data_IF_512053628807
#
_entry.id   IF_512053628807
#
_cell.length_a   1.000
_cell.length_b   1.000
_cell.length_c   1.000
_cell.angle_alpha   90.00
_cell.angle_beta   90.00
_cell.angle_gamma   90.00
#
_symmetry.space_group_name_H-M   'P 1'
#
loop_
_entity.id
_entity.type
_entity.pdbx_description
1 polymer ?
#
# COMPACT_ATOMS: atom_id res chain seq x y z
N UNK A 1 99.25 42.65 -23.93
CA UNK A 1 98.96 42.63 -25.55
C UNK A 1 97.91 42.60 -25.96
N UNK A 2 97.31 43.74 -25.95
CA UNK A 2 97.34 44.21 -27.34
C UNK A 2 95.77 44.32 -27.87
N UNK A 3 94.77 44.99 -28.08
CA UNK A 3 94.53 45.90 -29.33
C UNK A 3 92.95 45.21 -29.76
N UNK A 4 91.82 45.84 -29.75
CA UNK A 4 91.40 46.88 -30.50
C UNK A 4 89.80 47.16 -30.73
N UNK A 5 89.64 48.22 -30.33
CA UNK A 5 87.96 48.60 -31.10
C UNK A 5 87.49 48.13 -32.28
N UNK A 6 86.07 47.89 -31.79
CA UNK A 6 85.36 49.05 -33.25
C UNK A 6 83.91 49.48 -32.71
N UNK A 7 83.74 50.61 -33.55
CA UNK A 7 82.13 51.59 -33.05
C UNK A 7 81.10 50.67 -34.37
N UNK A 8 80.08 50.87 -33.87
CA UNK A 8 79.00 51.42 -34.98
C UNK A 8 77.60 50.68 -34.80
N UNK A 9 76.74 51.29 -34.56
CA UNK A 9 75.69 52.52 -35.04
C UNK A 9 74.22 52.29 -34.85
N UNK A 10 73.80 53.12 -34.17
CA UNK A 10 72.48 53.58 -33.94
C UNK A 10 71.70 53.09 -34.99
N UNK A 11 70.31 52.22 -35.13
CA UNK A 11 69.34 52.16 -35.92
C UNK A 11 68.07 51.85 -35.36
N UNK A 12 67.46 53.23 -34.63
CA UNK A 12 66.01 53.11 -34.34
C UNK A 12 64.85 53.11 -35.30
N UNK A 13 63.92 52.02 -35.41
CA UNK A 13 62.67 52.14 -35.89
C UNK A 13 61.42 51.41 -35.22
N UNK A 14 60.71 51.91 -34.53
CA UNK A 14 59.57 51.88 -34.40
C UNK A 14 59.10 50.84 -34.70
N UNK A 15 58.97 50.16 -32.99
CA UNK A 15 57.30 49.03 -32.68
C UNK A 15 56.54 49.90 -32.49
N UNK A 16 55.44 49.75 -33.29
CA UNK A 16 54.22 49.62 -33.40
C UNK A 16 53.54 48.37 -32.15
N UNK A 17 53.08 49.04 -31.20
CA UNK A 17 52.08 48.00 -30.01
C UNK A 17 50.82 47.85 -30.39
N UNK A 18 51.29 46.36 -31.28
CA UNK A 18 50.03 45.90 -31.55
C UNK A 18 49.21 44.97 -30.10
N UNK A 19 48.22 45.74 -29.47
CA UNK A 19 47.39 46.02 -28.34
C UNK A 19 46.35 44.21 -28.89
N UNK A 20 46.91 42.95 -28.56
CA UNK A 20 45.73 42.30 -29.10
C UNK A 20 45.05 42.27 -27.75
N UNK A 21 43.57 42.03 -27.67
CA UNK A 21 42.29 42.54 -27.36
C UNK A 21 41.68 40.58 -27.00
N UNK A 22 42.26 39.54 -26.30
CA UNK A 22 41.97 38.56 -25.84
C UNK A 22 40.60 38.45 -25.23
N UNK A 23 39.21 38.44 -25.78
CA UNK A 23 38.04 38.22 -25.45
C UNK A 23 37.67 37.11 -24.87
N UNK A 24 38.48 36.95 -23.87
CA UNK A 24 37.56 36.18 -23.23
C UNK A 24 36.05 35.55 -22.87
N UNK A 25 35.86 34.67 -23.98
CA UNK A 25 34.86 34.28 -24.09
C UNK A 25 33.91 33.32 -23.06
N UNK A 26 33.84 33.91 -21.76
CA UNK A 26 33.19 32.23 -21.07
C UNK A 26 32.32 32.02 -21.46
N UNK A 27 31.67 30.65 -21.35
CA UNK A 27 30.75 30.16 -21.84
C UNK A 27 30.07 30.00 -20.63
N UNK A 28 28.57 30.61 -20.71
CA UNK A 28 27.95 30.86 -19.63
C UNK A 28 26.63 29.29 -19.84
N UNK A 29 27.31 28.87 -18.28
CA UNK A 29 27.14 27.52 -18.49
C UNK A 29 26.10 27.97 -17.82
N UNK A 30 24.78 27.85 -18.23
CA UNK A 30 23.50 28.01 -17.54
C UNK A 30 23.22 26.70 -16.45
N UNK A 31 23.58 26.52 -14.86
CA UNK A 31 23.41 25.83 -14.34
C UNK A 31 21.98 25.66 -13.92
N UNK A 32 21.52 25.18 -14.87
CA UNK A 32 20.31 24.74 -14.52
C UNK A 32 19.95 23.49 -13.04
N UNK A 33 20.14 24.59 -12.58
CA UNK A 33 19.76 24.19 -10.64
C UNK A 33 18.31 23.15 -10.65
N UNK A 34 18.46 21.97 -10.91
CA UNK A 34 17.22 20.88 -10.15
C UNK A 34 16.99 21.59 -9.38
N UNK A 35 15.95 22.18 -9.19
CA UNK A 35 14.94 22.21 -8.26
C UNK A 35 15.09 20.67 -7.38
N UNK A 36 15.16 20.51 -6.71
CA UNK A 36 15.13 19.32 -5.71
C UNK A 36 13.33 19.47 -5.63
N UNK A 37 12.35 18.48 -6.78
CA UNK A 37 11.26 18.38 -6.09
C UNK A 37 10.92 17.77 -4.87
N UNK A 38 10.03 19.45 -4.12
CA UNK A 38 9.31 19.25 -3.03
C UNK A 38 8.35 17.65 -3.03
N UNK A 39 8.56 16.76 -2.50
CA UNK A 39 7.83 15.38 -2.03
C UNK A 39 7.36 15.35 -1.12
N UNK A 40 5.84 15.06 -0.85
CA UNK A 40 4.99 14.51 0.43
C UNK A 40 5.91 13.79 0.60
N UNK A 41 6.22 13.71 1.88
CA UNK A 41 6.68 12.17 3.15
C UNK A 41 5.15 11.58 3.51
N UNK A 42 5.17 10.34 3.13
CA UNK A 42 3.97 9.43 3.25
C UNK A 42 4.51 8.02 4.16
N UNK A 43 3.31 8.02 5.21
CA UNK A 43 3.45 7.11 5.97
C UNK A 43 2.47 6.37 5.68
N UNK A 44 2.68 4.98 4.84
CA UNK A 44 1.51 4.10 4.60
C UNK A 44 1.58 2.82 6.16
N UNK A 45 0.62 2.64 6.68
CA UNK A 45 0.50 1.88 7.56
C UNK A 45 0.74 0.41 6.60
N UNK A 46 -0.14 0.22 5.42
CA UNK A 46 -0.31 -1.53 5.10
C UNK A 46 0.24 -1.39 3.23
N UNK A 47 0.82 -2.34 2.86
CA UNK A 47 1.41 -2.22 1.62
C UNK A 47 0.34 -1.61 0.39
N UNK A 48 -0.68 -1.69 0.60
CA UNK A 48 -2.28 -1.53 -0.14
C UNK A 48 -2.05 0.19 -0.18
N UNK A 49 -2.21 0.66 1.08
CA UNK A 49 -1.74 1.85 0.80
C UNK A 49 -0.56 2.78 0.51
N UNK A 50 0.44 1.79 1.01
CA UNK A 50 1.90 2.80 0.18
C UNK A 50 1.62 2.68 -1.35
N UNK A 51 1.39 1.50 -2.09
CA UNK A 51 1.09 1.25 -3.12
C UNK A 51 0.44 2.22 -4.13
N UNK A 52 -0.76 2.70 -3.60
CA UNK A 52 -2.20 3.45 -3.88
C UNK A 52 -1.40 4.81 -3.84
N UNK A 53 -0.57 5.23 -2.73
CA UNK A 53 -0.26 6.45 -2.73
C UNK A 53 1.26 6.60 -3.54
N UNK A 54 2.16 5.59 -3.72
CA UNK A 54 2.53 5.59 -5.25
C UNK A 54 2.06 5.78 -6.24
N UNK A 55 1.56 4.75 -7.06
CA UNK A 55 0.51 4.86 -7.69
C UNK A 55 -0.18 6.71 -8.17
N UNK A 56 -0.86 6.99 -7.22
CA UNK A 56 -1.08 8.35 -7.04
C UNK A 56 -0.53 9.73 -7.28
N UNK A 57 0.21 9.40 -6.67
CA UNK A 57 1.53 10.72 -5.93
C UNK A 57 2.95 10.55 -6.77
N UNK A 58 3.28 9.43 -7.80
CA UNK A 58 4.64 9.61 -8.75
C UNK A 58 6.01 9.95 -7.80
N UNK A 59 6.42 10.78 -8.69
CA UNK A 59 7.43 11.14 -8.32
C UNK A 59 7.44 12.25 -7.08
N UNK A 60 5.85 12.90 -6.88
CA UNK A 60 5.56 13.77 -5.63
C UNK A 60 5.91 13.43 -4.66
N UNK A 61 5.87 11.88 -4.16
CA UNK A 61 5.64 11.59 -2.84
C UNK A 61 6.45 10.47 -2.50
N UNK A 62 7.68 10.48 -1.14
CA UNK A 62 8.10 9.38 -0.76
C UNK A 62 7.59 8.47 0.32
N UNK A 63 7.04 7.68 -0.32
CA UNK A 63 6.34 6.52 0.83
C UNK A 63 7.49 5.39 1.60
N UNK A 64 6.92 5.46 2.88
CA UNK A 64 7.56 4.20 3.55
C UNK A 64 6.24 3.68 4.11
N UNK A 65 6.18 2.28 3.74
CA UNK A 65 5.39 1.50 4.39
C UNK A 65 5.56 0.80 5.76
N UNK A 66 4.84 0.69 6.75
CA UNK A 66 5.36 -0.24 8.05
C UNK A 66 5.10 -0.99 7.94
N UNK A 67 4.37 -1.73 7.45
CA UNK A 67 4.15 -3.25 7.75
C UNK A 67 4.39 -3.40 6.14
N UNK A 68 4.69 -5.12 6.00
CA UNK A 68 4.89 -6.02 5.28
C UNK A 68 3.74 -7.28 4.68
N UNK A 69 3.32 -7.93 3.60
CA UNK A 69 2.79 -8.69 3.20
C UNK A 69 2.40 -10.09 3.95
N UNK A 70 3.47 -10.26 4.98
CA UNK A 70 3.69 -11.06 5.39
C UNK A 70 3.83 -11.15 6.96
N UNK A 71 3.29 -10.01 7.36
CA UNK A 71 2.69 -9.59 8.77
C UNK A 71 1.35 -9.21 8.79
N UNK A 72 0.73 -9.83 10.11
CA UNK A 72 -0.72 -9.61 10.77
C UNK A 72 -0.52 -7.84 11.01
N UNK A 73 -2.17 -7.00 10.72
CA UNK A 73 -1.79 -5.99 10.67
C UNK A 73 -2.50 -5.25 11.70
N UNK A 74 -2.60 -6.52 12.43
CA UNK A 74 -3.15 -5.55 14.09
C UNK A 74 -1.93 -5.96 15.19
N UNK A 75 -1.08 -6.69 14.99
CA UNK A 75 -0.17 -6.95 15.37
C UNK A 75 1.49 -6.45 15.35
N UNK A 76 1.54 -5.24 14.93
CA UNK A 76 2.86 -4.61 14.83
C UNK A 76 3.59 -4.25 15.94
N UNK A 77 4.67 -4.14 15.99
CA UNK A 77 5.50 -3.23 17.17
C UNK A 77 6.13 -1.82 16.48
N UNK A 78 5.70 -1.06 17.70
CA UNK A 78 6.04 0.10 17.65
C UNK A 78 7.25 0.55 17.90
N UNK A 79 8.48 0.42 16.90
CA UNK A 79 9.57 -0.05 16.93
C UNK A 79 9.99 1.57 16.50
N UNK A 80 11.43 2.24 17.02
CA UNK A 80 11.78 3.57 17.04
C UNK A 80 11.98 3.68 15.53
N UNK A 81 12.32 2.32 14.60
CA UNK A 81 12.62 3.50 12.88
C UNK A 81 11.53 3.97 12.52
N UNK A 82 10.05 3.48 13.36
CA UNK A 82 8.54 3.86 12.78
C UNK A 82 8.00 4.64 13.14
N UNK A 83 8.36 5.18 14.31
CA UNK A 83 8.51 6.58 15.38
C UNK A 83 9.49 7.45 14.32
N UNK A 84 10.31 7.36 13.85
CA UNK A 84 11.40 8.30 13.43
C UNK A 84 10.87 8.54 11.85
N UNK A 85 9.84 7.79 11.27
CA UNK A 85 9.30 7.77 10.05
C UNK A 85 8.29 8.58 10.08
N UNK A 86 7.62 8.36 10.93
CA UNK A 86 5.97 8.64 11.22
C UNK A 86 6.36 10.70 11.60
N UNK A 87 7.38 10.38 12.48
CA UNK A 87 7.81 11.77 12.90
C UNK A 87 7.70 13.16 11.63
N UNK A 88 8.08 12.72 10.55
CA UNK A 88 8.64 13.41 9.30
C UNK A 88 7.63 13.72 8.48
N UNK A 89 6.96 12.57 8.70
CA UNK A 89 5.19 12.20 7.68
C UNK A 89 4.34 13.53 7.66
N UNK A 90 4.10 14.29 6.36
CA UNK A 90 3.16 14.77 5.86
C UNK A 90 1.71 14.51 5.92
N UNK A 91 1.59 12.90 5.58
CA UNK A 91 0.62 12.13 5.22
C UNK A 91 0.54 10.85 5.95
N UNK A 92 -0.52 10.23 6.60
CA UNK A 92 -0.29 9.03 7.35
C UNK A 92 -1.65 8.50 6.28
N UNK A 93 -1.19 7.18 5.62
CA UNK A 93 -2.35 6.60 5.41
C UNK A 93 -2.58 4.87 6.20
N UNK A 94 -3.72 4.96 6.37
CA UNK A 94 -3.77 3.84 7.42
C UNK A 94 -5.30 3.31 6.85
N UNK A 95 -5.28 2.04 7.39
CA UNK A 95 -6.80 1.61 7.15
C UNK A 95 -8.04 1.89 7.80
N UNK A 96 -7.48 2.23 9.19
CA UNK A 96 -8.57 2.90 10.17
C UNK A 96 -9.54 1.53 10.47
N UNK A 97 -10.86 1.86 11.28
CA UNK A 97 -11.93 1.25 12.11
C UNK A 97 -11.15 0.59 12.95
N UNK A 98 -9.87 0.73 13.47
CA UNK A 98 -9.14 0.16 14.84
C UNK A 98 -8.32 -0.87 14.06
N UNK A 99 -8.05 -1.24 13.32
CA UNK A 99 -7.10 -2.34 12.57
C UNK A 99 -6.15 -2.48 12.93
N UNK A 100 -5.33 -0.82 13.52
CA UNK A 100 -3.71 -0.38 13.74
C UNK A 100 -4.20 0.25 15.52
N UNK A 101 -5.36 -0.14 15.97
CA UNK A 101 -5.40 -0.36 17.60
C UNK A 101 -4.31 -0.37 18.42
N UNK A 102 -3.74 -1.84 17.93
CA UNK A 102 -2.80 -1.93 18.77
C UNK A 102 -1.45 -1.31 18.98
N UNK A 103 -1.11 -0.51 17.67
CA UNK A 103 0.39 -0.19 17.68
C UNK A 103 0.10 1.55 17.17
N UNK A 104 -0.88 2.14 16.60
CA UNK A 104 -0.68 3.03 15.51
C UNK A 104 -0.88 4.64 16.98
N UNK A 105 -1.65 4.00 17.84
CA UNK A 105 -1.88 5.08 18.65
C UNK A 105 -0.72 5.46 19.78
N UNK A 106 0.28 4.37 19.88
CA UNK A 106 1.51 4.39 20.40
C UNK A 106 2.36 5.16 19.59
N UNK A 107 3.12 4.86 18.15
CA UNK A 107 3.39 5.59 17.27
C UNK A 107 2.72 7.08 17.38
N UNK A 108 1.93 7.04 17.12
CA UNK A 108 1.53 8.79 17.38
C UNK A 108 1.78 9.82 18.45
N UNK A 109 1.47 9.02 19.41
CA UNK A 109 2.21 9.60 20.93
C UNK A 109 3.59 9.75 20.81
N UNK A 110 4.36 8.76 20.27
CA UNK A 110 5.72 8.79 20.53
C UNK A 110 6.89 9.71 19.38
N UNK A 111 5.98 9.62 18.11
CA UNK A 111 6.25 10.52 17.03
C UNK A 111 6.42 12.19 17.87
N UNK A 112 4.89 12.67 17.92
CA UNK A 112 4.87 14.01 18.14
C UNK A 112 4.69 14.83 17.06
N UNK A 113 4.16 14.24 16.00
CA UNK A 113 3.78 14.91 14.96
C UNK A 113 2.92 15.49 14.55
N UNK A 114 2.65 16.77 14.92
CA UNK A 114 1.24 17.71 14.78
C UNK A 114 0.17 17.48 13.17
N UNK A 115 1.23 16.93 12.64
CA UNK A 115 0.70 17.35 10.57
C UNK A 115 -0.39 15.89 10.99
N UNK A 116 0.14 14.72 11.11
CA UNK A 116 -0.50 12.92 11.12
C UNK A 116 -1.32 12.92 12.36
N UNK A 117 -2.06 14.13 13.02
CA UNK A 117 -2.82 13.15 14.71
C UNK A 117 -4.10 13.63 14.08
N UNK A 118 -4.81 12.78 14.45
CA UNK A 118 -6.38 12.52 14.21
C UNK A 118 -7.38 13.90 14.14
N UNK A 119 -8.30 13.87 13.17
CA UNK A 119 -9.05 15.03 13.04
C UNK A 119 -7.81 16.29 11.85
N UNK A 120 -6.45 16.07 11.60
CA UNK A 120 -5.41 17.07 11.16
C UNK A 120 -5.68 16.20 9.60
N UNK A 121 -5.92 17.07 8.65
CA UNK A 121 -5.37 17.01 7.23
C UNK A 121 -4.74 15.53 6.66
N UNK A 122 -3.90 16.14 7.56
CA UNK A 122 -2.37 15.01 7.30
C UNK A 122 -2.52 13.39 7.73
N UNK A 123 -3.51 13.14 8.38
CA UNK A 123 -4.29 11.72 8.96
C UNK A 123 -5.20 11.61 7.98
N UNK A 124 -5.11 10.35 7.35
CA UNK A 124 -5.96 9.48 6.64
C UNK A 124 -6.85 8.12 6.46
N UNK A 125 -7.57 8.06 7.39
CA UNK A 125 -8.10 6.47 7.30
C UNK A 125 -9.19 6.17 5.96
N UNK A 126 -8.81 4.83 5.88
CA UNK A 126 -9.39 4.26 4.37
C UNK A 126 -10.78 4.18 4.66
N UNK A 127 -10.98 3.81 5.66
CA UNK A 127 -12.14 3.06 6.09
C UNK A 127 -13.46 4.64 6.01
N UNK A 128 -12.83 5.54 5.95
CA UNK A 128 -14.08 7.06 6.20
C UNK A 128 -14.21 6.99 4.77
N UNK A 129 -14.23 6.60 3.78
CA UNK A 129 -14.51 6.73 2.26
C UNK A 129 -15.51 5.26 1.83
N UNK A 130 -15.47 4.42 2.46
CA UNK A 130 -16.42 3.05 2.09
C UNK A 130 -17.84 2.79 3.06
N UNK A 131 -18.80 1.98 2.33
CA UNK A 131 -19.62 1.62 3.65
C UNK A 131 -19.08 0.14 4.13
N UNK A 132 -18.79 0.45 5.58
CA UNK A 132 -18.73 -0.46 6.10
C UNK A 132 -19.50 -1.61 6.54
N UNK A 133 -18.99 -2.99 6.19
CA UNK A 133 -19.98 -4.41 6.29
C UNK A 133 -19.39 -4.83 7.84
N UNK A 134 -20.45 -5.88 8.35
CA UNK A 134 -20.17 -6.58 9.58
C UNK A 134 -19.95 -5.83 10.84
N UNK A 135 -20.90 -4.64 11.05
CA UNK A 135 -20.94 -3.74 12.18
C UNK A 135 -21.52 -4.52 13.14
N UNK A 136 -20.72 -4.67 14.62
CA UNK A 136 -21.18 -5.61 15.45
C UNK A 136 -22.49 -5.05 16.45
N UNK A 137 -23.48 -5.73 16.75
CA UNK A 137 -24.33 -5.20 17.56
C UNK A 137 -24.13 -4.56 18.70
N UNK A 138 -23.11 -5.34 19.37
CA UNK A 138 -22.29 -4.89 20.28
C UNK A 138 -20.82 -5.19 20.72
N UNK A 139 -19.60 -4.59 21.01
CA UNK A 139 -18.31 -4.11 21.53
C UNK A 139 -18.14 -5.04 22.64
N UNK A 140 -17.75 -6.77 22.39
CA UNK A 140 -17.19 -7.30 23.73
C UNK A 140 -15.67 -7.55 23.60
N UNK A 141 -15.05 -6.84 24.19
CA UNK A 141 -13.13 -7.67 24.06
C UNK A 141 -13.35 -8.71 24.34
N UNK A 142 -14.12 -9.44 25.12
CA UNK A 142 -14.06 -11.10 24.94
C UNK A 142 -14.15 -12.00 24.12
N UNK A 143 -14.84 -11.10 22.74
CA UNK A 143 -14.98 -11.76 21.93
C UNK A 143 -13.84 -11.59 20.49
N UNK A 144 -13.01 -11.49 20.75
CA UNK A 144 -11.66 -11.33 20.21
C UNK A 144 -11.35 -9.42 19.45
N UNK A 145 -10.99 -10.04 18.19
CA UNK A 145 -10.24 -8.85 17.80
C UNK A 145 -11.43 -8.20 16.90
N UNK A 146 -12.71 -8.09 18.16
CA UNK A 146 -13.71 -7.09 17.51
C UNK A 146 -13.52 -6.14 16.86
N UNK A 147 -14.36 -5.13 15.29
CA UNK A 147 -14.20 -3.68 15.36
C UNK A 147 -15.20 -3.12 15.51
N UNK A 148 -15.51 -2.08 16.47
CA UNK A 148 -16.78 -1.03 16.44
C UNK A 148 -17.30 -0.93 15.30
N UNK A 149 -16.55 -0.17 14.98
CA UNK A 149 -16.78 0.30 13.39
C UNK A 149 -17.42 -0.30 12.25
N UNK A 150 -16.96 -1.76 12.08
CA UNK A 150 -17.62 -2.49 11.28
C UNK A 150 -16.15 -3.64 10.60
N UNK A 151 -16.32 -4.44 9.52
CA UNK A 151 -14.72 -5.53 9.36
C UNK A 151 -14.01 -3.86 8.71
N UNK A 152 -12.88 -4.09 8.96
CA UNK A 152 -11.56 -3.46 8.59
C UNK A 152 -11.43 -3.49 7.28
N UNK A 153 -11.24 -5.21 6.88
CA UNK A 153 -10.61 -5.52 5.66
C UNK A 153 -10.76 -4.53 4.49
N UNK A 154 -11.51 -3.72 3.97
CA UNK A 154 -12.07 -3.36 2.78
C UNK A 154 -11.39 -3.25 1.61
N UNK A 155 -9.91 -3.28 1.56
CA UNK A 155 -9.07 -3.82 0.68
C UNK A 155 -9.12 -4.69 -0.11
N UNK A 156 -9.93 -5.89 0.67
CA UNK A 156 -10.41 -6.56 -0.24
C UNK A 156 -11.43 -6.99 -1.35
N UNK A 157 -12.22 -5.83 -1.76
CA UNK A 157 -12.99 -5.25 -2.68
C UNK A 157 -12.62 -4.38 -3.38
N UNK A 158 -12.31 -4.27 -5.12
CA UNK A 158 -11.29 -3.61 -5.87
C UNK A 158 -12.86 -2.17 -6.22
N UNK A 159 -13.84 -2.52 -5.56
CA UNK A 159 -14.47 -1.45 -5.70
C UNK A 159 -14.32 -0.30 -4.51
N UNK A 160 -13.54 -0.71 -3.24
CA UNK A 160 -13.66 0.37 -2.36
C UNK A 160 -12.52 1.06 -2.56
N UNK A 161 -11.44 -0.20 -3.35
CA UNK A 161 -9.91 0.57 -3.61
C UNK A 161 -10.23 1.92 -4.45
N UNK A 162 -11.25 1.83 -5.54
CA UNK A 162 -11.80 3.35 -6.19
C UNK A 162 -11.99 4.25 -5.56
N UNK A 163 -13.16 4.07 -4.38
CA UNK A 163 -13.14 5.04 -3.81
C UNK A 163 -12.36 5.75 -3.29
N UNK A 164 -11.17 4.73 -2.34
CA UNK A 164 -10.15 5.30 -1.32
C UNK A 164 -9.14 6.28 -2.68
N UNK A 165 -9.06 5.24 -3.49
CA UNK A 165 -7.53 6.41 -4.68
C UNK A 165 -8.45 8.00 -5.15
N UNK A 166 -9.66 7.84 -5.07
CA UNK A 166 -10.25 9.19 -5.26
C UNK A 166 -9.87 10.26 -4.00
N UNK A 167 -10.25 9.49 -2.97
CA UNK A 167 -10.50 10.51 -1.84
C UNK A 167 -8.85 10.85 -1.28
N UNK A 168 -8.31 9.74 -1.77
CA UNK A 168 -6.42 10.03 -1.04
C UNK A 168 -5.92 11.07 -2.34
N UNK A 169 -6.40 10.90 -3.88
CA UNK A 169 -5.59 11.79 -5.09
C UNK A 169 -6.53 13.09 -4.39
N UNK A 170 -7.61 13.61 -3.86
CA UNK A 170 -7.70 14.99 -3.49
C UNK A 170 -7.06 15.36 -2.08
N UNK A 171 -7.07 14.48 -1.20
CA UNK A 171 -5.76 14.77 -0.21
C UNK A 171 -4.58 15.07 -0.51
N UNK A 172 -4.01 14.68 -1.21
CA UNK A 172 -2.77 14.40 -2.33
C UNK A 172 -2.71 16.16 -2.49
N UNK A 173 -3.86 16.63 -2.77
CA UNK A 173 -4.24 17.66 -3.96
C UNK A 173 -4.28 19.03 -2.65
N UNK A 174 -4.75 18.09 -1.45
CA UNK A 174 -4.83 19.38 -0.58
C UNK A 174 -3.80 20.05 0.22
N UNK A 175 -2.76 18.48 0.40
CA UNK A 175 -1.37 19.07 1.23
C UNK A 175 -0.70 19.38 0.05
N UNK A 176 -0.78 18.79 -0.82
CA UNK A 176 0.34 20.10 -2.12
C UNK A 176 0.09 20.51 -2.98
N UNK A 177 -0.75 21.63 -2.98
CA UNK A 177 -1.70 22.35 -4.01
C UNK A 177 -1.14 22.66 -4.70
N UNK A 178 0.49 22.46 -5.02
CA UNK A 178 1.70 23.34 -6.52
C UNK A 178 1.35 21.98 -7.59
N UNK A 179 0.95 20.84 -6.94
CA UNK A 179 0.86 19.87 -7.74
C UNK A 179 -0.32 19.08 -7.78
N UNK A 180 -1.78 19.83 -7.21
CA UNK A 180 -2.58 19.13 -7.76
C UNK A 180 -3.20 19.43 -8.85
N UNK A 181 -2.92 19.66 -9.65
CA UNK A 181 -3.26 18.79 -11.18
C UNK A 181 -2.49 17.45 -11.73
N UNK A 182 -1.40 17.01 -11.20
CA UNK A 182 -0.50 16.12 -11.28
C UNK A 182 -1.12 14.48 -10.56
N UNK A 183 -1.73 14.93 -9.35
CA UNK A 183 -2.46 13.76 -8.68
C UNK A 183 -3.90 13.52 -9.57
N UNK A 184 -4.94 14.58 -10.15
CA UNK A 184 -6.06 14.34 -10.56
C UNK A 184 -5.87 14.05 -11.81
N UNK A 185 -4.54 14.16 -12.47
CA UNK A 185 -4.12 13.66 -13.64
C UNK A 185 -3.89 12.08 -13.94
N UNK A 186 -3.16 11.59 -12.31
CA UNK A 186 -2.75 10.17 -12.02
C UNK A 186 -4.03 9.27 -11.62
N UNK A 187 -4.78 9.86 -10.94
CA UNK A 187 -6.31 9.75 -10.35
C UNK A 187 -6.67 9.31 -11.79
N UNK A 188 -7.48 10.00 -12.30
CA UNK A 188 -7.75 9.72 -14.05
C UNK A 188 -7.46 8.53 -14.66
N UNK A 189 -6.21 8.35 -14.99
CA UNK A 189 -5.10 7.46 -15.73
C UNK A 189 -5.54 6.27 -14.98
N UNK A 190 -5.61 5.94 -13.17
CA UNK A 190 -5.77 5.02 -12.32
C UNK A 190 -6.85 4.52 -12.69
N UNK A 191 -8.13 5.47 -12.38
CA UNK A 191 -9.14 4.98 -12.55
C UNK A 191 -10.37 4.44 -13.51
N UNK A 192 -9.40 5.08 -15.24
CA UNK A 192 -9.65 4.46 -16.32
C UNK A 192 -9.33 3.19 -16.68
N UNK A 193 -8.28 2.95 -16.29
CA UNK A 193 -7.51 1.69 -16.39
C UNK A 193 -8.12 0.81 -15.21
N UNK A 194 -8.14 1.15 -13.69
CA UNK A 194 -9.25 0.17 -12.75
C UNK A 194 -10.39 -0.16 -13.11
N UNK A 195 -11.34 0.70 -13.69
CA UNK A 195 -12.70 0.17 -13.80
C UNK A 195 -12.62 -1.01 -15.32
N UNK A 196 -11.53 -0.41 -16.46
CA UNK A 196 -11.58 -1.91 -17.18
C UNK A 196 -10.78 -3.07 -16.76
N UNK A 197 -10.63 -2.97 -15.53
CA UNK A 197 -9.46 -4.45 -14.87
C UNK A 197 -10.88 -4.58 -14.30
N UNK A 198 -11.91 -3.69 -13.61
CA UNK A 198 -12.77 -4.37 -12.72
C UNK A 198 -13.56 -5.18 -13.82
N UNK A 199 -14.34 -4.44 -14.68
CA UNK A 199 -14.95 -5.05 -15.44
C UNK A 199 -14.59 -6.82 -16.09
N UNK A 200 -13.32 -6.76 -16.00
CA UNK A 200 -12.69 -8.38 -16.45
C UNK A 200 -12.54 -8.75 -15.28
N UNK A 201 -12.10 -8.66 -14.31
CA UNK A 201 -12.12 -9.62 -12.98
C UNK A 201 -13.80 -9.57 -12.46
N UNK A 202 -14.96 -9.33 -12.93
CA UNK A 202 -15.98 -9.80 -12.47
C UNK A 202 -16.50 -10.30 -13.33
N UNK A 203 -16.41 -10.16 -14.80
CA UNK A 203 -16.66 -11.38 -15.91
C UNK A 203 -16.38 -12.66 -15.22
N UNK A 204 -14.96 -12.77 -15.47
CA UNK A 204 -14.16 -13.75 -14.72
C UNK A 204 -14.34 -14.78 -13.63
N UNK A 205 -14.80 -14.00 -12.26
CA UNK A 205 -14.87 -14.58 -11.31
C UNK A 205 -16.59 -15.11 -11.11
N UNK A 206 -17.33 -14.99 -12.40
CA UNK A 206 -18.73 -15.12 -12.87
C UNK A 206 -18.90 -16.27 -11.86
N UNK A 207 -18.84 -17.87 -12.22
CA UNK A 207 -18.43 -18.92 -12.05
C UNK A 207 -17.95 -19.26 -10.46
N UNK A 208 -17.70 -18.31 -9.25
CA UNK A 208 -17.38 -18.08 -8.12
C UNK A 208 -18.76 -17.95 -7.12
N UNK A 209 -19.58 -17.36 -8.57
CA UNK A 209 -20.88 -16.92 -7.24
C UNK A 209 -21.98 -18.32 -6.40
N UNK A 210 -22.24 -17.88 -5.50
CA UNK A 210 -23.10 -18.71 -4.86
C UNK A 210 -22.06 -20.19 -3.98
N UNK A 211 -20.49 -19.94 -4.37
CA UNK A 211 -19.70 -21.10 -3.94
C UNK A 211 -20.09 -20.78 -2.44
N UNK A 212 -19.42 -21.85 -1.83
CA UNK A 212 -19.03 -21.90 -0.33
C UNK A 212 -18.62 -22.06 -0.10
N UNK A 213 -17.43 -21.68 1.37
CA UNK A 213 -15.87 -21.54 1.39
C UNK A 213 -16.13 -21.33 2.83
N UNK A 214 -14.52 -22.04 3.35
CA UNK A 214 -14.47 -21.71 4.65
C UNK A 214 -13.30 -20.30 4.99
N UNK A 215 -13.09 -19.83 5.81
CA UNK A 215 -12.18 -18.44 5.97
C UNK A 215 -11.41 -19.40 7.30
N UNK A 216 -9.99 -18.89 7.23
CA UNK A 216 -9.00 -19.21 8.81
C UNK A 216 -9.49 -17.95 9.61
N UNK A 217 -9.67 -16.45 8.99
CA UNK A 217 -9.63 -15.22 9.51
C UNK A 217 -10.99 -14.61 8.80
N UNK A 218 -11.56 -13.65 9.20
CA UNK A 218 -12.94 -13.46 9.23
C UNK A 218 -12.36 -12.16 8.27
N UNK A 219 -11.36 -12.01 7.68
CA UNK A 219 -11.58 -10.85 6.32
C UNK A 219 -12.05 -10.56 5.73
N UNK A 220 -12.14 -11.99 5.00
CA UNK A 220 -13.03 -11.69 3.44
C UNK A 220 -13.88 -11.10 3.01
N UNK A 221 -15.01 -10.31 4.05
CA UNK A 221 -16.27 -10.33 3.58
C UNK A 221 -16.67 -9.29 2.63
N UNK A 222 -15.68 -8.36 2.09
CA UNK A 222 -15.68 -7.33 1.11
C UNK A 222 -15.41 -7.98 0.03
N UNK A 223 -14.78 -9.25 -0.15
CA UNK A 223 -14.55 -9.72 -1.14
C UNK A 223 -15.81 -10.50 -1.72
N UNK A 224 -16.10 -11.36 -0.41
CA UNK A 224 -17.88 -12.06 -0.68
C UNK A 224 -18.68 -11.51 -1.22
N UNK A 225 -18.93 -9.98 -0.65
CA UNK A 225 -19.75 -9.60 -1.19
C UNK A 225 -19.84 -8.98 -2.33
N UNK A 226 -18.29 -8.83 -2.93
CA UNK A 226 -18.37 -8.70 -4.37
C UNK A 226 -18.85 -9.64 -5.10
N UNK A 227 -18.27 -10.60 -5.21
CA UNK A 227 -18.27 -11.93 -6.28
C UNK A 227 -19.20 -12.84 -5.57
N UNK A 228 -20.32 -12.52 -4.76
CA UNK A 228 -21.51 -13.24 -4.57
C UNK A 228 -20.94 -14.88 -3.82
N UNK A 229 -19.65 -14.90 -2.57
CA UNK A 229 -19.03 -16.14 -2.51
C UNK A 229 -19.99 -16.21 -0.63
N UNK A 230 -20.26 -17.54 -0.65
CA UNK A 230 -20.97 -17.39 0.64
C UNK A 230 -20.04 -18.25 1.44
N UNK A 231 -19.85 -17.39 3.03
CA UNK A 231 -18.53 -18.05 3.69
C UNK A 231 -19.78 -18.38 5.10
N UNK A 232 -18.86 -19.89 5.11
CA UNK A 232 -20.00 -20.84 5.93
C UNK A 232 -19.37 -21.48 7.15
N UNK A 233 -18.16 -21.13 7.38
CA UNK A 233 -17.43 -21.53 8.51
C UNK A 233 -16.33 -20.78 8.72
N UNK A 234 -15.42 -20.08 10.48
CA UNK A 234 -14.50 -19.61 10.21
C UNK A 234 -13.84 -20.69 11.27
N UNK A 235 -12.07 -21.02 10.47
CA UNK A 235 -11.65 -21.78 11.94
C UNK A 235 -10.95 -21.01 13.02
N UNK A 236 -10.98 -19.81 13.19
CA UNK A 236 -11.29 -18.74 13.90
C UNK A 236 -12.19 -18.39 14.97
N UNK A 237 -12.98 -18.99 15.74
CA UNK A 237 -14.06 -19.01 16.82
C UNK A 237 -14.68 -17.78 17.23
N UNK A 238 -13.19 -17.18 17.21
CA UNK A 238 -13.30 -15.72 17.99
C UNK A 238 -12.01 -14.80 16.96
N UNK A 239 -12.21 -14.34 16.12
CA UNK A 239 -11.34 -13.35 15.35
C UNK A 239 -9.97 -13.12 16.26
N UNK A 240 -8.97 -13.43 15.52
CA UNK A 240 -7.58 -13.54 16.06
C UNK A 240 -7.28 -14.44 17.13
N UNK A 241 -8.04 -14.98 17.71
CA UNK A 241 -7.52 -16.14 18.38
C UNK A 241 -7.46 -17.29 17.82
N UNK A 242 -6.67 -18.12 18.33
CA UNK A 242 -6.02 -19.17 17.07
C UNK A 242 -6.65 -20.80 16.91
N UNK A 243 -7.06 -21.22 16.56
CA UNK A 243 -8.21 -22.15 16.06
C UNK A 243 -7.87 -23.08 16.82
N UNK A 244 -9.03 -23.57 17.80
CA UNK A 244 -8.85 -25.04 18.55
C UNK A 244 -9.15 -26.25 17.77
N UNK A 245 -8.40 -27.64 18.45
CA UNK A 245 -8.66 -28.80 17.72
C UNK A 245 -10.15 -29.14 17.87
N UNK A 246 -10.51 -28.61 19.08
CA UNK A 246 -12.65 -28.81 19.35
C UNK A 246 -13.07 -28.30 18.14
N UNK A 247 -13.19 -27.23 17.97
CA UNK A 247 -13.79 -26.24 16.52
C UNK A 247 -13.47 -26.68 15.52
N UNK A 248 -12.08 -26.74 15.01
CA UNK A 248 -11.37 -27.64 13.75
C UNK A 248 -12.50 -29.10 13.73
N UNK A 249 -12.60 -29.52 14.82
CA UNK A 249 -13.73 -30.85 14.40
C UNK A 249 -14.85 -30.90 14.44
N UNK A 250 -15.81 -29.92 14.75
CA UNK A 250 -17.42 -29.21 14.83
C UNK A 250 -17.15 -28.69 13.63
N UNK A 251 -16.22 -28.35 13.02
CA UNK A 251 -16.37 -27.06 11.32
C UNK A 251 -16.47 -28.77 10.24
N UNK A 252 -15.23 -30.03 10.53
CA UNK A 252 -15.53 -31.14 9.85
C UNK A 252 -16.51 -31.71 9.92
N UNK A 253 -17.59 -31.42 11.13
CA UNK A 253 -18.90 -32.07 11.17
C UNK A 253 -20.21 -31.17 10.71
N UNK A 254 -20.16 -30.33 10.64
CA UNK A 254 -20.72 -29.05 9.71
C UNK A 254 -20.70 -29.17 8.31
N UNK A 255 -19.39 -29.20 7.88
CA UNK A 255 -18.99 -29.45 6.38
C UNK A 255 -19.70 -30.53 5.95
N UNK A 256 -20.04 -32.08 6.62
CA UNK A 256 -20.93 -33.07 5.79
C UNK A 256 -22.08 -32.92 5.62
N UNK A 257 -22.49 -31.45 6.28
CA UNK A 257 -24.24 -31.47 5.86
C UNK A 257 -24.37 -30.26 4.58
N UNK A 258 -23.17 -29.00 5.11
CA UNK A 258 -22.62 -27.74 4.63
C UNK A 258 -21.56 -27.74 3.58
N UNK A 259 -21.48 -28.45 2.38
CA UNK A 259 -19.97 -28.73 2.00
C UNK A 259 -19.36 -27.56 1.49
N UNK A 260 -18.32 -27.01 1.61
CA UNK A 260 -17.49 -26.13 1.00
C UNK A 260 -16.27 -26.68 -0.05
N UNK A 261 -15.84 -25.59 -0.55
CA UNK A 261 -15.54 -25.78 -2.09
C UNK A 261 -13.73 -26.08 -1.58
N UNK A 262 -13.35 -25.03 -1.12
CA UNK A 262 -11.75 -24.77 -0.18
C UNK A 262 -12.31 -24.18 1.25
N UNK A 263 -10.68 -24.13 1.30
CA UNK A 263 -10.16 -23.58 2.46
C UNK A 263 -9.74 -22.31 2.23
N UNK A 264 -9.85 -20.80 2.78
CA UNK A 264 -9.08 -19.80 1.89
C UNK A 264 -8.35 -18.89 3.52
N UNK A 265 -7.08 -18.78 3.00
CA UNK A 265 -6.38 -18.00 4.30
C UNK A 265 -5.58 -16.74 3.57
N UNK A 266 -4.84 -15.90 4.08
CA UNK A 266 -4.22 -15.20 3.81
C UNK A 266 -2.84 -15.50 3.79
N UNK A 267 -1.91 -14.66 3.32
CA UNK A 267 -0.40 -14.72 2.84
C UNK A 267 0.37 -15.45 4.32
N UNK A 268 0.30 -14.28 5.30
CA UNK A 268 0.64 -13.85 6.81
C UNK A 268 0.28 -15.10 7.30
N UNK A 269 -0.87 -15.92 7.15
CA UNK A 269 -1.65 -16.68 7.97
C UNK A 269 -0.92 -17.91 8.60
N UNK A 270 -0.35 -18.70 9.47
CA UNK A 270 -0.11 -20.36 9.96
C UNK A 270 -0.93 -20.86 9.16
N UNK A 271 -0.39 -22.48 8.37
CA UNK A 271 -1.35 -23.27 7.24
C UNK A 271 -1.92 -24.12 8.19
N UNK A 272 -0.95 -24.50 9.42
CA UNK A 272 -1.15 -25.76 9.70
C UNK A 272 -2.54 -25.90 10.08
N UNK A 273 -3.65 -25.80 10.47
CA UNK A 273 -5.27 -25.10 10.66
C UNK A 273 -5.56 -25.52 9.03
N UNK A 274 -5.12 -25.08 9.01
CA UNK A 274 -5.78 -25.35 7.06
C UNK A 274 -5.85 -26.45 6.59
N UNK A 275 -4.13 -27.13 6.73
CA UNK A 275 -4.13 -27.96 6.17
C UNK A 275 -4.60 -28.95 6.68
N UNK A 276 -4.84 -28.93 8.16
CA UNK A 276 -5.67 -30.19 8.97
C UNK A 276 -7.40 -30.12 8.70
N UNK A 277 -7.74 -29.19 8.25
CA UNK A 277 -9.25 -29.22 8.03
C UNK A 277 -8.88 -29.26 6.51
N UNK A 278 -8.39 -29.56 5.31
CA UNK A 278 -8.40 -29.83 4.20
C UNK A 278 -8.53 -30.60 4.08
N UNK A 279 -7.91 -31.64 4.87
CA UNK A 279 -7.28 -33.05 4.86
C UNK A 279 -8.70 -34.16 5.45
N UNK A 280 -9.18 -33.16 6.41
CA UNK A 280 -10.28 -34.09 6.97
C UNK A 280 -11.52 -33.52 6.46
N UNK A 281 -11.94 -32.62 5.84
CA UNK A 281 -13.05 -32.15 5.05
C UNK A 281 -12.51 -32.64 3.53
N UNK A 282 -11.60 -32.92 2.97
CA UNK A 282 -11.43 -33.48 1.37
C UNK A 282 -11.65 -31.99 0.75
N UNK A 283 -11.29 -30.85 1.32
CA UNK A 283 -11.45 -29.61 0.36
C UNK A 283 -10.20 -28.93 0.43
N UNK A 284 -10.06 -27.99 -0.65
CA UNK A 284 -8.41 -27.50 -0.98
C UNK A 284 -8.52 -26.69 -0.01
N UNK A 285 -6.90 -25.81 0.15
CA UNK A 285 -6.09 -24.73 0.83
C UNK A 285 -6.23 -23.98 -0.46
N UNK A 286 -6.45 -22.69 -0.29
CA UNK A 286 -6.42 -21.17 -1.07
C UNK A 286 -5.71 -20.42 -0.56
N UNK A 287 -4.42 -19.82 -0.47
CA UNK A 287 -3.36 -19.04 -0.16
C UNK A 287 -3.73 -17.60 -0.98
N UNK A 288 -4.26 -16.59 -0.57
CA UNK A 288 -4.74 -15.74 -1.13
C UNK A 288 -3.95 -14.45 -1.05
N UNK A 289 -3.43 -13.32 -1.80
CA UNK A 289 -2.25 -12.64 -1.23
C UNK A 289 -2.67 -11.06 -0.16
N UNK A 290 -3.36 -11.27 -0.49
CA UNK A 290 -4.10 -10.31 1.29
C UNK A 290 -3.89 -8.60 0.86
N UNK A 291 -2.70 -8.64 0.56
CA UNK A 291 -1.87 -6.93 -0.10
C UNK A 291 -1.18 -7.10 -0.79
N UNK A 292 -0.79 -6.15 -1.11
CA UNK A 292 0.63 -5.83 -2.18
C UNK A 292 1.58 -6.95 -2.16
N UNK A 293 2.19 -7.73 -2.36
CA UNK A 293 3.43 -8.39 -2.19
C UNK A 293 3.51 -9.92 -1.52
N UNK A 294 1.98 -10.18 -0.99
CA UNK A 294 1.36 -11.56 -0.55
C UNK A 294 1.35 -12.67 -1.34
N UNK A 295 2.14 -12.29 -2.59
CA UNK A 295 2.37 -13.14 -3.62
C UNK A 295 3.45 -12.98 -4.97
N UNK A 296 4.14 -13.76 -5.08
CA UNK A 296 5.19 -13.32 -6.55
C UNK A 296 4.15 -12.34 -7.59
N UNK A 297 2.80 -12.71 -7.36
CA UNK A 297 2.27 -12.19 -9.08
C UNK A 297 1.48 -10.91 -8.23
N UNK A 298 1.37 -10.63 -7.38
CA UNK A 298 0.60 -9.73 -6.36
C UNK A 298 1.64 -8.26 -6.26
N UNK A 299 2.28 -8.08 -7.19
CA UNK A 299 3.42 -7.34 -7.02
C UNK A 299 2.85 -5.82 -6.95
N UNK A 300 1.55 -4.69 -7.31
CA UNK A 300 0.78 -3.89 -7.43
C UNK A 300 -0.46 -4.02 -6.93
N UNK A 301 -1.09 -3.07 -7.31
CA UNK A 301 -2.41 -3.38 -6.84
C UNK A 301 -3.39 -4.01 -8.00
N UNK A 302 -3.42 -4.34 -9.52
CA UNK A 302 -3.50 -4.76 -10.25
C UNK A 302 -3.54 -6.25 -10.23
N UNK A 303 -2.00 -6.63 -9.62
CA UNK A 303 -1.41 -7.99 -9.54
C UNK A 303 -2.33 -8.95 -8.74
N UNK A 304 -2.24 -7.94 -7.45
CA UNK A 304 -3.42 -8.41 -6.11
C UNK A 304 -4.65 -8.67 -6.21
N UNK A 305 -5.75 -8.17 -6.96
CA UNK A 305 -6.65 -8.53 -7.53
C UNK A 305 -7.03 -9.87 -8.87
N UNK A 306 -5.88 -9.64 -9.86
CA UNK A 306 -5.80 -10.57 -10.39
C UNK A 306 -5.06 -11.81 -10.35
N UNK A 307 -3.68 -12.00 -9.34
CA UNK A 307 -3.31 -12.96 -8.39
C UNK A 307 -5.18 -13.91 -7.41
N UNK A 308 -5.65 -13.00 -6.34
CA UNK A 308 -6.69 -12.92 -6.02
C UNK A 308 -7.76 -14.02 -6.94
N UNK A 309 -8.25 -13.63 -7.83
CA UNK A 309 -9.57 -14.23 -8.83
C UNK A 309 -8.83 -15.57 -9.11
N UNK A 310 -7.67 -15.22 -9.99
CA UNK A 310 -6.99 -16.47 -10.44
C UNK A 310 -6.82 -17.63 -9.41
N UNK A 311 -6.19 -17.29 -8.31
CA UNK A 311 -6.45 -18.42 -7.44
C UNK A 311 -7.73 -18.78 -6.62
N UNK A 312 -9.05 -17.90 -6.57
CA UNK A 312 -9.78 -18.50 -6.32
C UNK A 312 -10.65 -19.33 -7.36
N UNK A 313 -10.41 -19.10 -8.56
CA UNK A 313 -10.57 -19.85 -9.96
C UNK A 313 -10.53 -21.37 -9.92
N UNK A 314 -8.58 -21.43 -9.52
CA UNK A 314 -7.96 -22.65 -9.43
C UNK A 314 -8.42 -23.77 -8.38
N UNK A 315 -8.68 -22.69 -7.32
CA UNK A 315 -9.43 -23.26 -6.38
C UNK A 315 -10.35 -24.17 -6.50
N UNK A 316 -11.24 -23.38 -7.26
CA UNK A 316 -12.91 -23.99 -7.53
C UNK A 316 -12.84 -25.06 -8.06
N UNK A 317 -11.56 -25.65 -9.09
CA UNK A 317 -11.61 -26.73 -10.05
C UNK A 317 -11.80 -28.13 -9.50
#
# INVERSE_FOLDING_TARGET
MARIFSKGGLNMKSFRNAFAILVAVIPLTALVAQRAVASVDVFACEPEWGALAKTLGGDRVRVYTATTAFQDPHRIQARPSLIAKLRRAELLVCTGAQLEIGWLPLLLRQAGNPKVQPGQPGNFAATEYVTMLDKPASVDRSQGDVHPGGNPHIQTDPRNMALVAKALAERLAQIDAEHAQDYAARFKDFDTRWQAALADWEQRAAPLRGMKVVVHHKAWSYLFNWLGIEEVASLEAKPGVPPSAGHLSEIVAQLRNQPAKMVIRAAYQEGRPDKWLADHAQIRVVVLPFTVGGTDAAKDLFGLYEATITALLEGAK
#
